data_IF_490558066729
#
_entry.id   IF_490558066729
#
_cell.length_a   1.000
_cell.length_b   1.000
_cell.length_c   1.000
_cell.angle_alpha   90.00
_cell.angle_beta   90.00
_cell.angle_gamma   90.00
#
_symmetry.space_group_name_H-M   'P 1'
#
loop_
_entity.id
_entity.type
_entity.pdbx_description
1 polymer ?
#
# COMPACT_ATOMS: atom_id res chain seq x y z
N UNK A 1 -8.95 1.44 -18.97
CA UNK A 1 -8.51 1.17 -17.52
C UNK A 1 -10.45 1.61 -17.17
N UNK A 2 -10.55 0.19 -15.99
CA UNK A 2 -11.86 0.26 -16.17
C UNK A 2 -12.49 1.24 -15.02
N UNK A 3 -13.68 1.77 -14.79
CA UNK A 3 -14.40 2.41 -14.04
C UNK A 3 -13.99 2.88 -12.53
N UNK A 4 -14.11 0.90 -12.21
CA UNK A 4 -13.97 0.49 -10.87
C UNK A 4 -12.77 1.10 -10.59
N UNK A 5 -11.32 0.85 -11.26
CA UNK A 5 -10.14 1.04 -10.72
C UNK A 5 -9.76 2.56 -10.56
N UNK A 6 -10.11 3.45 -11.44
CA UNK A 6 -10.00 4.94 -11.35
C UNK A 6 -10.91 5.62 -10.08
N UNK A 7 -11.73 4.86 -9.55
CA UNK A 7 -12.78 5.15 -8.44
C UNK A 7 -11.99 4.35 -7.31
N UNK A 8 -11.28 3.57 -7.18
CA UNK A 8 -10.61 3.02 -6.09
C UNK A 8 -9.26 3.79 -5.80
N UNK A 9 -8.36 4.46 -7.11
CA UNK A 9 -7.32 5.05 -6.77
C UNK A 9 -7.68 6.28 -6.48
N UNK A 10 -8.54 7.29 -6.79
CA UNK A 10 -9.00 8.10 -6.30
C UNK A 10 -9.46 8.28 -4.78
N UNK A 11 -9.70 6.87 -4.31
CA UNK A 11 -10.53 6.69 -3.20
C UNK A 11 -8.88 6.55 -2.12
N UNK A 12 -8.13 5.62 -2.50
CA UNK A 12 -6.82 5.43 -2.14
C UNK A 12 -5.85 6.91 -2.03
N UNK A 13 -6.01 7.82 -2.49
CA UNK A 13 -5.40 8.63 -2.50
C UNK A 13 -5.78 9.87 -1.48
N UNK A 14 -7.62 10.02 -1.18
CA UNK A 14 -7.91 10.74 -0.52
C UNK A 14 -7.45 10.53 0.88
N UNK A 15 -7.48 9.00 1.19
CA UNK A 15 -6.91 8.50 2.49
C UNK A 15 -5.69 9.08 2.75
N UNK A 16 -5.21 8.58 2.19
CA UNK A 16 -3.65 9.03 2.06
C UNK A 16 -3.13 10.33 2.61
N UNK A 17 -3.48 11.24 1.49
CA UNK A 17 -3.54 12.98 1.94
C UNK A 17 -3.87 12.99 3.39
N UNK A 18 -4.83 12.43 3.99
CA UNK A 18 -5.19 12.80 5.25
C UNK A 18 -4.17 12.42 6.59
N UNK A 19 -2.98 11.70 5.93
CA UNK A 19 -2.21 11.09 7.05
C UNK A 19 -1.34 12.13 7.41
N UNK A 20 -1.60 12.85 7.85
CA UNK A 20 -0.63 14.13 8.09
C UNK A 20 1.20 14.31 8.70
N UNK A 21 1.14 12.79 9.10
CA UNK A 21 2.65 12.35 9.70
C UNK A 21 3.89 11.71 8.19
N UNK A 22 2.82 11.73 7.25
CA UNK A 22 3.68 10.97 6.02
C UNK A 22 4.20 11.83 5.52
N UNK A 23 5.22 12.15 5.60
CA UNK A 23 6.17 13.06 4.05
C UNK A 23 5.36 12.41 2.23
N UNK A 24 5.58 13.14 1.29
CA UNK A 24 5.33 12.95 0.08
C UNK A 24 5.82 11.98 -0.67
N UNK A 25 7.44 11.58 -0.25
CA UNK A 25 8.20 10.40 -0.54
C UNK A 25 7.28 8.90 -0.31
N UNK A 26 6.82 9.04 1.46
CA UNK A 26 5.90 8.35 1.71
C UNK A 26 4.83 8.13 1.33
N UNK A 27 4.18 9.12 1.31
CA UNK A 27 2.86 8.87 0.71
C UNK A 27 2.70 8.34 -0.84
N UNK A 28 3.91 8.51 -1.79
CA UNK A 28 3.50 8.26 -2.79
C UNK A 28 4.09 6.80 -2.89
N UNK A 29 4.64 6.13 -1.99
CA UNK A 29 5.27 4.99 -1.79
C UNK A 29 3.87 4.05 -1.41
N UNK A 30 2.88 4.79 -0.33
CA UNK A 30 1.59 3.70 -0.28
C UNK A 30 1.28 4.15 -1.28
N UNK A 31 0.85 4.75 -1.81
CA UNK A 31 -0.47 4.67 -3.17
C UNK A 31 0.07 3.80 -3.95
N UNK A 32 1.50 3.79 -4.73
CA UNK A 32 1.92 2.52 -5.57
C UNK A 32 1.73 1.21 -4.94
N UNK A 33 1.94 0.69 -3.39
CA UNK A 33 1.74 -0.02 -2.87
C UNK A 33 -0.02 -0.69 -2.84
N UNK A 34 -0.95 0.07 -2.64
CA UNK A 34 -2.62 -0.07 -2.73
C UNK A 34 -2.95 -0.16 -3.84
N UNK A 35 -2.67 0.40 -4.91
CA UNK A 35 -2.87 0.08 -5.89
C UNK A 35 -2.07 -1.01 -6.72
N UNK A 36 -1.32 -1.41 -6.40
CA UNK A 36 -0.86 -2.86 -6.99
C UNK A 36 -1.68 -3.80 -5.99
N UNK A 37 -1.77 -3.82 -4.82
CA UNK A 37 -2.65 -4.85 -4.13
C UNK A 37 -4.50 -4.85 -4.33
N UNK A 38 -5.00 -3.76 -5.12
CA UNK A 38 -6.22 -3.54 -5.99
C UNK A 38 -5.71 -4.54 -7.23
N UNK A 39 -4.79 -4.11 -8.17
CA UNK A 39 -4.78 -4.90 -9.19
C UNK A 39 -4.26 -6.29 -9.11
N UNK A 40 -3.96 -6.87 -7.91
CA UNK A 40 -3.72 -8.42 -7.41
C UNK A 40 -4.88 -8.72 -7.45
N UNK A 41 -5.68 -7.93 -6.11
CA UNK A 41 -7.68 -8.58 -6.13
C UNK A 41 -8.17 -8.78 -7.17
N UNK A 42 -7.67 -7.81 -7.79
CA UNK A 42 -9.24 -7.75 -9.39
C UNK A 42 -8.76 -8.71 -9.91
N UNK A 43 -7.34 -9.34 -9.80
CA UNK A 43 -6.74 -10.36 -11.11
C UNK A 43 -7.57 -11.52 -10.77
N UNK A 44 -7.99 -11.95 -12.08
CA UNK A 44 -9.01 -13.57 -11.64
C UNK A 44 -8.13 -15.14 -11.01
N UNK A 45 -6.89 -14.79 -10.71
CA UNK A 45 -5.77 -15.76 -10.13
C UNK A 45 -5.54 -15.61 -8.61
N UNK A 46 -6.85 -15.34 -8.06
CA UNK A 46 -7.64 -15.38 -6.57
C UNK A 46 -6.15 -16.08 -5.50
N UNK A 47 -5.68 -17.67 -5.78
CA UNK A 47 -5.32 -18.06 -4.72
C UNK A 47 -3.55 -17.92 -5.10
N UNK A 48 -3.26 -17.44 -6.63
CA UNK A 48 -1.91 -16.20 -6.79
C UNK A 48 -1.60 -15.64 -6.01
N UNK A 49 -2.71 -14.64 -6.55
CA UNK A 49 -2.89 -12.81 -5.86
C UNK A 49 -2.89 -13.16 -4.27
N UNK A 50 -3.12 -13.61 -3.61
CA UNK A 50 -3.34 -13.37 -1.90
C UNK A 50 -2.16 -14.01 -1.36
N UNK A 51 -1.31 -14.79 -2.21
CA UNK A 51 -0.26 -15.05 -1.88
C UNK A 51 1.18 -14.11 -1.55
N UNK A 52 0.58 -13.39 -2.72
CA UNK A 52 1.44 -12.09 -3.23
C UNK A 52 1.30 -10.86 -2.24
N UNK A 53 -0.27 -10.89 -2.02
CA UNK A 53 -0.59 -9.91 -0.90
C UNK A 53 -0.40 -10.32 0.27
N UNK A 54 -0.13 -11.29 1.20
CA UNK A 54 0.54 -11.98 2.81
C UNK A 54 1.82 -11.40 2.74
N UNK A 55 2.67 -11.78 1.16
CA UNK A 55 4.05 -11.76 1.24
C UNK A 55 4.38 -10.04 1.36
N UNK A 56 3.56 -8.86 0.57
CA UNK A 56 3.95 -7.30 0.56
C UNK A 56 3.47 -6.60 1.85
N UNK A 57 2.32 -7.67 2.59
CA UNK A 57 2.00 -7.24 4.06
C UNK A 57 3.21 -7.43 5.24
N UNK A 58 3.48 -8.59 4.63
CA UNK A 58 4.67 -9.10 5.93
C UNK A 58 6.13 -7.83 5.52
N UNK A 59 6.46 -7.82 4.28
CA UNK A 59 7.43 -6.86 3.60
C UNK A 59 7.38 -5.26 4.08
N UNK A 60 5.83 -5.07 4.17
CA UNK A 60 5.34 -3.66 5.17
C UNK A 60 5.80 -3.30 6.26
N UNK A 61 5.88 -4.54 7.11
CA UNK A 61 5.34 -4.80 8.64
C UNK A 61 6.93 -4.93 8.78
N UNK A 62 7.52 -5.92 8.00
CA UNK A 62 8.84 -5.51 8.69
C UNK A 62 9.35 -4.64 8.40
N UNK A 63 9.41 -3.22 7.16
CA UNK A 63 9.55 -2.35 6.91
C UNK A 63 9.56 -1.09 8.18
N UNK A 64 7.80 -1.36 8.84
CA UNK A 64 7.40 -0.34 9.36
C UNK A 64 8.26 -0.76 11.05
N UNK A 65 8.52 -1.74 11.29
CA UNK A 65 9.30 -2.33 12.53
C UNK A 65 10.59 -1.58 12.77
N UNK A 66 11.36 -1.96 11.60
CA UNK A 66 12.69 -1.50 10.94
C UNK A 66 12.54 0.00 11.40
N UNK A 67 11.56 0.95 11.06
CA UNK A 67 11.56 2.33 10.63
C UNK A 67 11.36 2.47 12.57
N UNK A 68 10.35 2.22 13.24
CA UNK A 68 10.11 2.04 14.23
C UNK A 68 11.57 2.07 15.22
N UNK A 69 12.22 0.77 15.01
CA UNK A 69 13.64 0.87 16.11
C UNK A 69 14.55 1.75 15.80
N UNK A 70 14.61 2.67 14.98
CA UNK A 70 15.63 3.59 14.03
C UNK A 70 14.82 4.85 14.97
N UNK A 71 13.74 5.07 14.69
CA UNK A 71 13.09 5.86 15.68
C UNK A 71 13.87 5.82 16.92
N UNK A 72 13.52 5.03 17.82
CA UNK A 72 13.89 5.10 19.15
C UNK A 72 15.45 5.11 19.54
N UNK A 73 16.38 5.53 18.20
CA UNK A 73 17.75 5.86 18.80
C UNK A 73 18.05 6.92 17.99
N UNK A 74 16.79 8.09 17.88
CA UNK A 74 17.24 9.31 17.36
C UNK A 74 17.45 10.41 18.33
#
# INVERSE_FOLDING_TARGET
MSIGYKKISEMIIDEINGIDHLNERQKGRLEQLCNKIYMLEASSNHNASSKIIDDLIGELSMAADRIKDLGENA
#
